data_IF_949649937925
#
_entry.id   IF_949649937925
#
_cell.length_a   1.000
_cell.length_b   1.000
_cell.length_c   1.000
_cell.angle_alpha   90.00
_cell.angle_beta   90.00
_cell.angle_gamma   90.00
#
_symmetry.space_group_name_H-M   'P 1'
#
loop_
_entity.id
_entity.type
_entity.pdbx_description
1 polymer ?
#
# COMPACT_ATOMS: atom_id res chain seq x y z
N UNK A 1 6.31 -2.87 1.02
CA UNK A 1 6.43 -3.58 -0.18
C UNK A 1 5.92 -5.16 0.03
N UNK A 2 5.29 -5.64 -1.44
CA UNK A 2 5.55 -7.13 -1.52
C UNK A 2 6.63 -8.31 -0.67
N UNK A 3 6.46 -9.28 -0.32
CA UNK A 3 8.18 -9.89 -0.04
C UNK A 3 8.28 -10.90 -1.65
N UNK A 4 7.76 -10.54 -2.38
CA UNK A 4 7.44 -11.13 -3.63
C UNK A 4 8.54 -9.96 -4.68
N UNK A 5 8.51 -8.55 -4.39
CA UNK A 5 9.06 -7.30 -5.12
C UNK A 5 10.48 -8.00 -5.77
N UNK A 6 10.45 -7.33 -6.67
CA UNK A 6 11.46 -7.42 -7.49
C UNK A 6 12.74 -7.12 -6.92
N UNK A 7 13.09 -6.10 -6.27
CA UNK A 7 13.87 -5.47 -5.60
C UNK A 7 14.52 -6.22 -4.69
N UNK A 8 14.11 -7.61 -4.03
CA UNK A 8 14.16 -8.17 -2.90
C UNK A 8 15.32 -9.51 -3.58
N UNK A 9 14.81 -9.87 -5.30
CA UNK A 9 14.76 -11.14 -5.99
C UNK A 9 16.45 -10.57 -6.47
N UNK A 10 16.71 -9.33 -6.56
CA UNK A 10 17.98 -9.39 -7.15
C UNK A 10 19.25 -8.76 -6.22
N UNK A 11 18.81 -8.35 -5.20
CA UNK A 11 19.86 -8.20 -3.98
C UNK A 11 20.11 -8.84 -3.47
N UNK A 12 21.35 -9.13 -3.10
CA UNK A 12 22.33 -9.59 -2.49
C UNK A 12 23.02 -9.29 -0.94
N UNK A 13 22.94 -8.24 -0.79
CA UNK A 13 22.99 -6.99 0.46
C UNK A 13 22.07 -7.28 1.77
N UNK A 14 20.93 -7.82 1.23
CA UNK A 14 19.83 -7.75 2.32
C UNK A 14 20.44 -8.54 3.54
N UNK A 15 20.04 -8.11 4.61
CA UNK A 15 20.04 -8.21 6.28
C UNK A 15 20.05 -10.24 6.24
N UNK A 16 20.21 -10.75 7.14
CA UNK A 16 19.96 -12.09 7.04
C UNK A 16 18.31 -12.27 8.28
N UNK A 17 18.10 -11.04 8.45
CA UNK A 17 16.71 -10.98 9.02
C UNK A 17 15.68 -10.90 8.09
N UNK A 18 15.62 -9.76 7.13
CA UNK A 18 15.01 -9.66 6.05
C UNK A 18 14.93 -10.52 5.58
N UNK A 19 15.97 -11.37 4.88
CA UNK A 19 15.63 -12.63 3.52
C UNK A 19 14.80 -13.81 4.29
N UNK A 20 14.95 -14.10 5.72
CA UNK A 20 14.73 -14.91 6.81
C UNK A 20 12.93 -14.48 6.73
N UNK A 21 12.57 -13.17 7.10
CA UNK A 21 11.63 -13.14 6.67
C UNK A 21 10.72 -12.91 5.42
N UNK A 22 11.17 -12.65 4.41
CA UNK A 22 10.54 -12.81 3.05
C UNK A 22 10.72 -14.62 2.91
N UNK A 23 11.59 -14.77 3.08
CA UNK A 23 11.54 -16.72 3.22
C UNK A 23 10.16 -17.24 3.89
N UNK A 24 9.80 -16.57 4.84
CA UNK A 24 9.18 -17.01 6.09
C UNK A 24 7.47 -16.67 5.26
N UNK A 25 7.07 -15.43 4.68
CA UNK A 25 5.87 -14.86 3.40
C UNK A 25 5.62 -15.74 2.46
N UNK A 26 7.26 -16.58 1.83
CA UNK A 26 6.73 -16.98 0.01
C UNK A 26 6.02 -18.01 0.98
N UNK A 27 6.09 -18.73 1.87
CA UNK A 27 5.19 -20.45 2.30
C UNK A 27 4.00 -19.72 2.54
N UNK A 28 3.48 -18.54 2.51
CA UNK A 28 2.08 -18.11 2.97
C UNK A 28 1.30 -17.77 1.77
N UNK A 29 0.41 -18.85 1.32
CA UNK A 29 -0.63 -18.09 0.15
C UNK A 29 -1.14 -17.32 0.47
N UNK A 30 -0.98 -15.77 -0.08
CA UNK A 30 -1.86 -14.32 0.74
C UNK A 30 -2.50 -14.25 -0.58
N UNK A 31 -3.94 -14.67 0.07
CA UNK A 31 -5.22 -14.12 -1.02
C UNK A 31 -6.13 -12.92 -0.78
N UNK A 32 -6.63 -12.33 -1.20
CA UNK A 32 -7.26 -11.06 -0.73
C UNK A 32 -8.14 -11.48 0.41
N UNK A 33 -8.75 -12.31 0.66
CA UNK A 33 -9.53 -12.91 1.64
C UNK A 33 -8.91 -13.35 3.23
N UNK A 34 -7.71 -13.62 2.58
CA UNK A 34 -7.19 -13.89 3.69
C UNK A 34 -6.02 -13.08 4.50
N UNK A 35 -5.61 -11.62 3.33
CA UNK A 35 -4.87 -10.33 3.83
C UNK A 35 -5.48 -9.95 5.25
N UNK A 36 -7.13 -9.80 5.14
CA UNK A 36 -7.48 -8.99 6.06
C UNK A 36 -7.94 -10.04 7.56
N UNK A 37 -7.47 -10.85 7.57
CA UNK A 37 -7.48 -12.02 8.67
C UNK A 37 -6.01 -12.33 9.42
N UNK A 38 -5.10 -12.11 8.20
CA UNK A 38 -3.84 -12.30 9.17
C UNK A 38 -3.26 -11.20 9.75
N UNK A 39 -2.93 -11.91 10.98
CA UNK A 39 -1.90 -10.64 11.81
C UNK A 39 -0.87 -10.20 10.69
N UNK A 40 -1.18 -8.55 10.59
CA UNK A 40 0.38 -7.64 9.80
C UNK A 40 1.47 -7.47 10.36
N UNK A 41 2.08 -8.37 9.54
CA UNK A 41 3.79 -8.66 10.06
C UNK A 41 4.42 -7.75 8.96
N UNK A 42 5.66 -7.67 9.31
CA UNK A 42 6.63 -6.50 8.82
C UNK A 42 7.89 -6.66 9.51
N UNK A 43 8.87 -6.09 8.78
CA UNK A 43 10.19 -6.15 8.88
C UNK A 43 10.70 -4.66 7.96
N UNK A 44 11.54 -3.77 8.72
CA UNK A 44 12.45 -2.41 8.11
C UNK A 44 13.12 -3.15 7.65
N UNK A 45 13.55 -2.86 5.99
CA UNK A 45 14.54 -3.09 5.31
C UNK A 45 16.04 -2.12 5.30
N UNK A 46 17.01 -2.30 4.81
CA UNK A 46 18.20 -1.05 5.13
C UNK A 46 17.49 0.36 3.57
N UNK A 47 17.02 0.02 3.15
CA UNK A 47 16.45 1.16 2.12
C UNK A 47 15.72 1.90 2.61
N UNK A 48 15.74 3.31 1.89
CA UNK A 48 15.22 4.81 2.24
C UNK A 48 14.53 5.31 0.65
N UNK A 49 13.65 5.76 1.28
CA UNK A 49 13.12 6.34 -0.34
C UNK A 49 12.53 8.03 0.04
N UNK A 50 12.79 8.81 -0.88
CA UNK A 50 12.60 10.40 -0.91
C UNK A 50 11.21 10.50 -1.16
N UNK A 51 10.24 11.01 -0.27
CA UNK A 51 8.80 11.45 -0.82
C UNK A 51 8.82 12.65 -2.39
N UNK A 52 8.23 12.27 -3.10
CA UNK A 52 8.67 13.51 -4.00
C UNK A 52 7.96 14.90 -3.65
N UNK A 53 6.92 14.77 -3.17
CA UNK A 53 6.03 15.90 -2.87
C UNK A 53 6.52 16.43 -1.40
N UNK A 54 7.07 15.85 -0.31
CA UNK A 54 7.23 16.64 1.11
C UNK A 54 8.88 16.58 1.05
N UNK A 55 9.53 15.88 0.25
CA UNK A 55 11.18 15.71 0.27
C UNK A 55 11.52 14.64 1.33
N UNK A 56 10.86 14.66 2.54
CA UNK A 56 11.41 13.60 3.49
C UNK A 56 11.81 12.22 3.35
N UNK A 57 12.24 11.82 3.68
CA UNK A 57 13.13 10.24 3.77
C UNK A 57 11.77 9.02 4.36
N UNK A 58 11.29 8.31 3.82
CA UNK A 58 10.51 7.18 3.94
C UNK A 58 10.93 5.56 4.19
N UNK A 59 11.07 4.77 5.16
CA UNK A 59 11.61 3.98 5.23
C UNK A 59 10.91 2.73 4.52
N UNK A 60 11.66 1.83 4.12
CA UNK A 60 11.00 0.90 2.98
C UNK A 60 10.71 -0.24 3.99
N UNK A 61 9.64 -1.18 4.45
CA UNK A 61 8.97 -1.86 4.72
C UNK A 61 8.81 -3.60 3.72
N UNK A 62 9.01 -4.56 3.93
CA UNK A 62 8.42 -5.84 3.89
C UNK A 62 7.08 -6.34 4.39
N UNK A 63 6.44 -6.20 3.83
CA UNK A 63 5.17 -6.98 5.11
C UNK A 63 4.13 -8.03 4.17
N UNK A 64 4.09 -8.51 5.14
CA UNK A 64 3.31 -9.99 4.86
C UNK A 64 1.56 -9.56 3.95
N UNK A 65 1.11 -8.86 3.99
CA UNK A 65 0.05 -8.13 3.54
C UNK A 65 -0.10 -7.45 2.19
N UNK A 66 1.07 -7.11 1.94
CA UNK A 66 1.30 -6.34 0.36
C UNK A 66 0.79 -7.20 -0.53
N UNK A 67 0.11 -7.61 -1.34
CA UNK A 67 -0.05 -7.96 -2.71
C UNK A 67 0.99 -7.86 -3.75
N UNK A 68 1.42 -8.85 -4.52
CA UNK A 68 2.26 -8.80 -5.46
C UNK A 68 1.81 -8.50 -6.91
N UNK A 69 0.67 -8.76 -6.89
CA UNK A 69 -0.36 -8.57 -7.95
C UNK A 69 -0.93 -7.58 -8.44
N UNK A 70 -0.52 -5.84 -7.04
CA UNK A 70 -1.51 -5.12 -6.87
C UNK A 70 -0.47 -4.29 -7.66
N UNK A 71 -0.61 -3.68 -8.61
CA UNK A 71 0.06 -2.59 -8.94
C UNK A 71 1.65 -3.14 -9.74
N UNK A 72 2.59 -2.49 -8.43
CA UNK A 72 4.35 -2.97 -9.36
C UNK A 72 4.47 -4.01 -7.89
N UNK A 73 3.18 -3.94 -6.58
CA UNK A 73 4.39 -4.59 -5.56
C UNK A 73 4.71 -3.99 -4.16
N UNK A 74 4.50 -2.44 -5.24
CA UNK A 74 5.06 -1.21 -3.90
C UNK A 74 4.00 -0.42 -3.91
N UNK A 75 3.71 -0.33 -2.64
CA UNK A 75 2.60 0.66 -2.08
C UNK A 75 3.24 1.43 -1.47
N UNK A 76 2.34 3.08 -1.06
CA UNK A 76 2.90 3.88 -0.23
C UNK A 76 1.68 3.75 0.97
N UNK A 77 2.28 3.30 2.05
CA UNK A 77 1.64 3.35 3.10
C UNK A 77 0.82 4.63 3.61
N UNK A 78 -0.17 4.28 3.88
CA UNK A 78 -0.98 5.42 4.59
C UNK A 78 -2.17 5.85 5.95
N UNK A 79 -1.40 5.53 7.12
CA UNK A 79 -1.75 4.92 8.34
C UNK A 79 -2.80 5.30 8.65
N UNK A 80 -2.59 7.16 8.29
CA UNK A 80 -4.19 7.67 9.02
C UNK A 80 -5.26 7.81 8.16
N UNK A 81 -5.32 7.05 6.94
CA UNK A 81 -6.05 6.46 6.09
C UNK A 81 -6.67 5.25 5.26
N UNK A 82 -5.95 4.66 6.10
CA UNK A 82 -6.12 3.06 5.56
C UNK A 82 -6.22 2.07 6.76
N UNK A 83 -6.92 1.63 7.26
CA UNK A 83 -7.29 0.57 8.73
C UNK A 83 -6.37 0.04 9.07
N UNK A 84 -5.79 -0.80 7.92
CA UNK A 84 -4.76 -2.14 7.60
C UNK A 84 -3.42 -1.07 8.11
N UNK A 85 -2.82 -0.30 7.60
CA UNK A 85 -1.52 0.56 7.85
C UNK A 85 -1.42 1.25 8.82
N UNK A 86 -2.46 1.84 9.20
CA UNK A 86 -2.93 2.41 11.02
C UNK A 86 -2.40 1.15 11.53
N UNK A 87 -3.23 0.18 11.90
CA UNK A 87 -2.98 -0.60 12.33
C UNK A 87 -1.62 -1.35 12.45
N UNK A 88 -0.72 -1.65 11.13
CA UNK A 88 0.38 -1.73 11.07
C UNK A 88 1.56 -0.86 12.08
N UNK A 89 1.48 0.36 11.57
CA UNK A 89 1.77 1.61 12.22
C UNK A 89 1.95 1.39 13.59
N UNK A 90 1.20 1.39 14.42
CA UNK A 90 0.61 1.14 15.82
C UNK A 90 1.10 -0.05 16.16
N UNK A 91 1.38 -1.50 15.79
CA UNK A 91 1.97 -2.37 15.62
C UNK A 91 3.77 -2.22 16.40
N UNK A 92 4.51 -1.06 15.31
CA UNK A 92 5.73 -0.80 15.00
C UNK A 92 6.30 0.42 15.59
N UNK A 93 5.22 1.18 16.44
CA UNK A 93 5.75 2.35 16.76
C UNK A 93 6.01 3.56 15.44
N UNK A 94 5.38 3.30 14.36
CA UNK A 94 6.02 4.30 13.15
C UNK A 94 5.04 5.19 13.18
N UNK A 95 5.86 6.41 13.20
CA UNK A 95 5.18 8.04 13.26
C UNK A 95 3.92 8.20 11.98
N UNK A 96 3.14 8.86 11.97
CA UNK A 96 2.32 9.03 11.11
C UNK A 96 1.60 10.48 10.65
N UNK A 97 1.13 11.33 10.28
CA UNK A 97 0.92 12.00 9.85
C UNK A 97 -0.47 12.75 9.58
N UNK A 98 -2.01 12.73 9.98
CA UNK A 98 -3.05 12.94 9.20
C UNK A 98 -2.89 14.25 8.00
N UNK A 99 -3.31 13.78 6.93
CA UNK A 99 -3.46 14.45 5.87
C UNK A 99 -4.81 14.79 5.12
N UNK A 100 -5.62 14.57 5.63
CA UNK A 100 -7.27 14.93 5.63
C UNK A 100 -7.74 14.82 7.17
N UNK A 101 -8.37 16.25 6.55
CA UNK A 101 -9.35 17.17 7.46
C UNK A 101 -10.79 16.84 7.75
N UNK A 102 -11.52 16.44 8.90
CA UNK A 102 -12.79 16.10 8.75
C UNK A 102 -13.20 15.87 10.11
N UNK A 103 -14.85 16.75 10.18
CA UNK A 103 -15.32 16.74 11.58
C UNK A 103 -15.62 15.01 12.35
N UNK A 104 -15.33 14.49 11.61
CA UNK A 104 -15.63 13.14 11.71
C UNK A 104 -14.53 12.22 12.01
N UNK A 105 -13.28 12.68 12.10
CA UNK A 105 -11.71 12.19 12.60
C UNK A 105 -11.50 11.67 13.95
N UNK A 106 -11.77 10.48 14.27
CA UNK A 106 -10.87 10.03 15.39
C UNK A 106 -9.71 9.73 15.60
N UNK A 107 -9.34 9.78 16.63
CA UNK A 107 -7.88 9.93 16.98
C UNK A 107 -7.24 8.22 17.21
N UNK A 108 -8.28 7.33 17.43
CA UNK A 108 -8.41 6.10 17.70
C UNK A 108 -8.24 4.70 16.33
N UNK A 109 -8.72 5.75 15.30
CA UNK A 109 -8.88 4.56 14.08
C UNK A 109 -8.26 5.73 12.59
N UNK A 110 -8.01 4.66 11.34
CA UNK A 110 -7.75 5.58 10.41
C UNK A 110 -9.14 6.16 9.79
N UNK A 111 -9.24 7.89 9.52
CA UNK A 111 -10.22 8.15 8.65
C UNK A 111 -10.03 8.00 7.35
N UNK A 112 -11.34 6.96 7.00
CA UNK A 112 -11.74 6.46 5.36
C UNK A 112 -12.62 7.68 4.97
N UNK A 113 -12.77 8.91 5.29
CA UNK A 113 -13.76 9.40 4.20
C UNK A 113 -12.75 10.77 3.78
N UNK A 114 -13.53 11.25 2.89
CA UNK A 114 -13.12 12.66 1.95
C UNK A 114 -13.19 13.99 3.14
N UNK A 115 -12.60 15.05 2.75
CA UNK A 115 -12.25 16.18 3.37
C UNK A 115 -11.03 16.70 2.85
N UNK A 116 -10.77 17.94 3.57
CA UNK A 116 -9.80 18.82 3.16
C UNK A 116 -8.63 18.46 3.26
N UNK A 117 -7.26 18.60 2.26
CA UNK A 117 -5.70 18.20 2.77
C UNK A 117 -5.38 19.05 3.66
N UNK A 118 -4.36 18.48 4.60
CA UNK A 118 -3.47 19.32 5.60
C UNK A 118 -2.07 18.53 5.63
N UNK A 119 -1.30 19.76 6.56
CA UNK A 119 0.31 18.73 6.28
C UNK A 119 0.66 18.06 4.80
N UNK A 120 -0.28 18.17 4.10
CA UNK A 120 0.19 18.11 2.59
C UNK A 120 0.93 19.36 1.61
N UNK A 121 1.76 20.22 2.15
CA UNK A 121 2.62 21.04 0.79
C UNK A 121 1.72 22.03 0.64
N UNK A 122 1.93 22.51 -0.36
CA UNK A 122 1.36 22.84 -1.66
C UNK A 122 -0.19 22.52 -2.13
N UNK A 123 -0.46 21.55 -1.48
CA UNK A 123 -1.55 20.75 -1.58
C UNK A 123 -3.04 21.30 -0.49
N UNK A 124 -2.10 21.51 0.31
CA UNK A 124 -2.50 21.68 1.71
C UNK A 124 -4.50 22.76 1.22
N UNK A 125 -5.12 22.65 1.89
CA UNK A 125 -6.52 23.43 1.64
C UNK A 125 -7.55 22.77 0.58
N UNK A 126 -6.99 22.09 -0.29
CA UNK A 126 -7.76 21.71 -1.29
C UNK A 126 -8.65 20.39 -1.24
N UNK A 127 -9.85 20.54 -1.49
CA UNK A 127 -10.57 19.08 -1.39
C UNK A 127 -9.74 17.74 -1.69
N UNK A 128 -10.07 16.72 -1.33
CA UNK A 128 -9.61 15.57 -1.54
C UNK A 128 -9.79 14.94 -2.96
N UNK A 129 -11.03 14.90 -3.00
CA UNK A 129 -10.74 14.66 -5.09
C UNK A 129 -10.32 15.51 -6.00
N UNK A 130 -10.37 17.33 -5.54
CA UNK A 130 -9.43 17.72 -6.34
C UNK A 130 -7.94 17.55 -6.02
N UNK A 131 -7.33 17.54 -5.06
CA UNK A 131 -6.03 17.16 -4.80
C UNK A 131 -5.60 15.98 -5.40
N UNK A 132 -6.38 14.68 -5.54
CA UNK A 132 -6.09 13.53 -6.44
C UNK A 132 -5.59 14.02 -7.39
N UNK A 133 -6.74 14.33 -8.45
CA UNK A 133 -6.08 14.89 -9.77
C UNK A 133 -4.82 15.57 -10.10
N UNK A 134 -4.53 16.90 -8.94
CA UNK A 134 -3.57 17.96 -9.13
C UNK A 134 -2.31 17.15 -8.77
N UNK A 135 -2.19 16.20 -7.62
CA UNK A 135 -0.93 15.37 -7.33
C UNK A 135 -0.65 14.57 -8.35
N UNK A 136 -1.71 13.63 -9.25
CA UNK A 136 -1.04 12.97 -10.35
C UNK A 136 -0.63 13.81 -11.46
N UNK A 137 -1.15 14.67 -12.09
CA UNK A 137 -0.99 15.62 -12.79
C UNK A 137 0.47 16.15 -12.53
N UNK A 138 0.69 16.53 -11.11
CA UNK A 138 2.06 17.07 -10.58
C UNK A 138 2.95 15.85 -11.19
N UNK A 139 3.22 14.44 -10.56
CA UNK A 139 3.52 13.41 -10.66
C UNK A 139 3.98 13.41 -12.04
N UNK A 140 3.16 13.45 -13.12
CA UNK A 140 3.40 13.31 -14.75
C UNK A 140 3.85 14.39 -15.11
N UNK A 141 3.66 15.53 -14.88
CA UNK A 141 4.69 16.97 -14.98
C UNK A 141 6.45 16.80 -14.89
N UNK A 142 6.19 16.07 -13.17
CA UNK A 142 7.43 16.20 -13.14
C UNK A 142 8.44 14.74 -13.40
N UNK A 143 8.07 13.94 -14.25
CA UNK A 143 8.45 12.01 -14.61
C UNK A 143 8.80 11.53 -13.41
N UNK A 144 7.60 11.68 -12.61
CA UNK A 144 8.13 11.03 -11.42
C UNK A 144 6.72 10.00 -11.39
N UNK A 145 6.01 9.90 -12.33
CA UNK A 145 4.45 9.06 -12.20
C UNK A 145 3.78 8.87 -13.34
N UNK A 146 2.95 8.32 -13.33
CA UNK A 146 2.07 8.34 -14.51
C UNK A 146 0.44 7.87 -13.84
N UNK A 147 -0.51 8.02 -14.41
CA UNK A 147 -1.63 7.42 -13.99
C UNK A 147 -2.16 6.29 -15.19
N UNK A 148 -2.31 5.60 -14.51
CA UNK A 148 -2.42 3.89 -15.03
C UNK A 148 -4.01 3.04 -14.48
N UNK A 149 -4.44 2.80 -15.54
CA UNK A 149 -6.18 2.41 -15.36
C UNK A 149 -6.22 0.50 -15.02
N UNK A 150 -6.15 0.01 -14.01
CA UNK A 150 -6.00 -1.33 -13.83
C UNK A 150 -7.05 -1.73 -13.95
N UNK A 151 -8.04 -3.22 -14.64
CA UNK A 151 -9.16 -3.47 -14.64
C UNK A 151 -9.15 -4.63 -13.85
N UNK A 152 -9.82 -4.81 -13.06
CA UNK A 152 -9.77 -5.57 -11.67
C UNK A 152 -11.01 -6.76 -11.94
N UNK A 153 -10.89 -7.75 -13.13
CA UNK A 153 -11.73 -9.27 -13.64
C UNK A 153 -11.94 -9.99 -11.80
N UNK A 154 -13.13 -10.21 -11.99
CA UNK A 154 -13.17 -11.27 -10.80
C UNK A 154 -13.00 -12.43 -12.01
N UNK A 155 -12.22 -13.62 -11.44
CA UNK A 155 -12.48 -14.70 -12.29
C UNK A 155 -13.92 -15.22 -12.69
N UNK A 156 -14.42 -15.27 -13.53
CA UNK A 156 -15.72 -15.65 -13.94
C UNK A 156 -15.51 -16.98 -13.43
N UNK A 157 -16.51 -17.80 -12.65
CA UNK A 157 -16.57 -19.29 -12.41
C UNK A 157 -16.80 -20.01 -13.31
N UNK A 158 -16.01 -19.83 -14.23
CA UNK A 158 -16.39 -20.77 -15.88
C UNK A 158 -16.52 -22.53 -15.19
N UNK A 159 -15.78 -22.91 -13.99
CA UNK A 159 -15.45 -24.04 -13.19
C UNK A 159 -16.51 -24.26 -12.30
N UNK A 160 -17.84 -23.63 -12.20
CA UNK A 160 -18.67 -23.72 -11.78
C UNK A 160 -19.49 -25.28 -12.27
N UNK A 161 -19.98 -26.23 -11.27
CA UNK A 161 -20.11 -27.13 -11.94
C UNK A 161 -21.32 -27.74 -12.25
N UNK A 162 -21.59 -27.27 -13.39
CA UNK A 162 -22.80 -27.54 -14.38
C UNK A 162 -22.29 -28.47 -15.26
N UNK A 163 -23.63 -30.12 -14.97
CA UNK A 163 -23.45 -30.87 -15.47
C UNK A 163 -22.38 -31.46 -17.21
N UNK A 164 -22.95 -30.51 -17.96
CA UNK A 164 -22.18 -30.75 -19.48
C UNK A 164 -22.29 -28.96 -20.10
N UNK A 165 -21.49 -29.66 -21.02
CA UNK A 165 -21.26 -28.67 -22.20
C UNK A 165 -19.94 -27.64 -21.40
N UNK A 166 -20.68 -26.47 -21.48
CA UNK A 166 -19.68 -25.34 -21.24
C UNK A 166 -19.25 -25.93 -19.45
N UNK A 167 -18.42 -25.50 -19.53
CA UNK A 167 -17.81 -25.52 -17.75
C UNK A 167 -17.80 -24.64 -17.39
N UNK A 168 -18.59 -24.26 -16.45
CA UNK A 168 -19.09 -22.82 -15.77
C UNK A 168 -18.61 -22.78 -14.47
#
# INVERSE_FOLDING_TARGET
>A
LSPNHKLFTSDTSLSDKVKKFIFKCSKIKVSEETVNQLDKEGIKTEYVVENPITKRDISVWVANYVLSDYGTGCIMSVPAHDQRDYEFANKYNLPFVKVIDSEYACDDEAYVGEGKLINSSDFTGLDSNEAKSKIIRFLEENDLGRSEVNYRLRDWGISRQRYWGCPI
#
